data_IF_086696951712
#
_entry.id   IF_086696951712
#
_cell.length_a   1.000
_cell.length_b   1.000
_cell.length_c   1.000
_cell.angle_alpha   90.00
_cell.angle_beta   90.00
_cell.angle_gamma   90.00
#
_symmetry.space_group_name_H-M   'P 1'
#
loop_
_entity.id
_entity.type
_entity.pdbx_description
1 polymer ?
#
# COMPACT_ATOMS: atom_id res chain seq x y z
N UNK A 1 25.67 46.63 36.39
CA UNK A 1 25.42 47.63 35.29
C UNK A 1 24.88 46.99 34.09
N UNK A 2 24.29 46.93 33.16
CA UNK A 2 23.68 46.73 31.83
C UNK A 2 24.72 45.25 31.46
N UNK A 3 24.05 44.61 30.60
CA UNK A 3 24.32 43.62 29.86
C UNK A 3 25.17 44.11 28.32
N UNK A 4 25.12 43.31 27.26
CA UNK A 4 24.08 42.68 26.48
C UNK A 4 23.78 41.61 25.91
N UNK A 5 23.01 41.16 25.43
CA UNK A 5 22.59 40.28 24.24
C UNK A 5 23.22 39.65 23.39
N UNK A 6 23.31 38.45 22.67
CA UNK A 6 23.51 38.09 21.50
C UNK A 6 22.65 36.72 21.45
N UNK A 7 21.85 36.85 20.47
CA UNK A 7 20.39 36.07 19.87
C UNK A 7 21.22 35.41 18.66
N UNK A 8 20.66 33.75 18.85
CA UNK A 8 20.46 32.54 18.43
C UNK A 8 20.92 32.65 17.11
N UNK A 9 20.19 31.75 16.17
CA UNK A 9 20.35 30.24 16.43
C UNK A 9 21.37 29.15 15.71
N UNK A 10 21.10 28.27 16.40
CA UNK A 10 21.87 26.61 15.04
C UNK A 10 21.16 25.34 15.47
N UNK A 11 19.93 25.32 14.12
CA UNK A 11 19.67 24.51 13.26
C UNK A 11 18.93 23.12 14.06
N UNK A 12 17.42 22.91 13.41
CA UNK A 12 16.54 22.25 13.96
C UNK A 12 16.67 21.27 12.30
N UNK A 13 17.79 20.14 12.59
CA UNK A 13 17.90 19.26 11.47
C UNK A 13 16.34 19.23 11.06
N UNK A 14 16.48 18.66 9.96
CA UNK A 14 15.13 18.38 8.88
C UNK A 14 14.56 16.87 9.44
N UNK A 15 13.33 17.16 10.59
CA UNK A 15 13.35 15.87 10.79
C UNK A 15 12.81 14.73 9.98
N UNK A 16 13.65 13.43 10.18
CA UNK A 16 13.76 12.50 9.65
C UNK A 16 11.51 11.87 9.28
N UNK A 17 11.40 12.29 8.47
CA UNK A 17 10.16 11.58 7.81
C UNK A 17 10.26 10.09 8.10
N UNK A 18 9.71 9.77 9.05
CA UNK A 18 9.54 8.32 9.51
C UNK A 18 8.87 7.55 8.37
N UNK A 19 9.13 6.59 7.69
CA UNK A 19 8.84 6.06 7.12
C UNK A 19 7.81 5.21 7.03
N UNK A 20 6.32 6.12 7.48
CA UNK A 20 4.98 5.15 8.14
C UNK A 20 4.83 4.03 6.88
N UNK A 21 4.91 2.86 7.56
CA UNK A 21 4.50 1.84 6.67
C UNK A 21 2.61 1.66 7.03
N UNK A 22 2.07 1.55 5.76
CA UNK A 22 0.72 1.15 5.70
C UNK A 22 0.41 -0.27 6.49
N UNK A 23 0.60 -0.69 7.50
CA UNK A 23 0.57 -2.45 8.01
C UNK A 23 -0.66 -3.13 7.46
N UNK A 24 -2.01 -2.18 7.52
CA UNK A 24 -3.16 -3.10 6.52
C UNK A 24 -2.84 -3.24 5.38
N UNK A 25 -2.60 -2.21 4.55
CA UNK A 25 -2.06 -2.62 3.00
C UNK A 25 -0.87 -3.70 2.99
N UNK A 26 -0.05 -3.88 3.96
CA UNK A 26 1.13 -4.46 3.83
C UNK A 26 0.63 -6.34 3.96
N UNK A 27 -0.08 -6.18 5.39
CA UNK A 27 -0.79 -7.54 5.51
C UNK A 27 -1.64 -8.50 4.39
N UNK A 28 -2.36 -7.14 3.75
CA UNK A 28 -3.24 -7.40 2.40
C UNK A 28 -2.30 -7.74 1.11
N UNK A 29 -1.50 -7.18 0.86
CA UNK A 29 -0.51 -7.26 -0.37
C UNK A 29 -0.12 -9.00 0.19
N UNK A 30 0.95 -9.18 1.39
CA UNK A 30 1.50 -10.63 1.75
C UNK A 30 0.20 -11.53 1.53
N UNK A 31 -1.06 -11.23 2.01
CA UNK A 31 -2.08 -12.10 2.16
C UNK A 31 -2.28 -12.71 0.16
N UNK A 32 -2.86 -11.64 -0.46
CA UNK A 32 -2.62 -11.75 -1.99
C UNK A 32 -1.90 -12.05 -2.89
N UNK A 33 -1.01 -12.06 -2.31
CA UNK A 33 0.33 -12.97 -3.05
C UNK A 33 0.47 -14.21 -2.96
N UNK A 34 0.36 -14.56 -1.42
CA UNK A 34 -0.18 -16.13 -0.86
C UNK A 34 -0.99 -16.68 -1.49
N UNK A 35 -2.64 -15.77 -1.60
CA UNK A 35 -3.50 -16.80 -2.35
C UNK A 35 -3.22 -16.87 -3.72
N UNK A 36 -3.05 -16.02 -4.33
CA UNK A 36 -2.39 -15.99 -5.77
C UNK A 36 -1.30 -17.43 -5.88
N UNK A 37 -0.16 -17.40 -4.96
CA UNK A 37 0.20 -18.50 -5.44
C UNK A 37 0.00 -20.17 -5.03
N UNK A 38 -1.28 -19.71 -3.91
CA UNK A 38 -2.03 -21.25 -3.73
C UNK A 38 -3.06 -22.05 -5.08
N UNK A 39 -3.52 -20.42 -5.62
CA UNK A 39 -4.07 -20.90 -6.84
C UNK A 39 -3.34 -21.42 -8.00
N UNK A 40 -1.78 -20.68 -7.94
CA UNK A 40 -1.32 -21.16 -8.99
C UNK A 40 -0.67 -22.76 -9.13
N UNK A 41 -0.46 -23.03 -8.04
CA UNK A 41 -0.03 -24.20 -7.12
C UNK A 41 -1.09 -25.40 -7.49
N UNK A 42 -2.14 -24.59 -7.66
CA UNK A 42 -3.17 -25.55 -7.54
C UNK A 42 -4.06 -26.39 -6.25
N UNK A 43 -3.28 -25.77 -4.97
CA UNK A 43 -3.46 -25.63 -3.75
C UNK A 43 -5.06 -26.02 -3.25
N UNK A 44 -5.72 -24.89 -3.98
CA UNK A 44 -6.82 -24.72 -3.88
C UNK A 44 -7.27 -23.88 -5.43
N UNK A 45 -8.52 -24.67 -5.82
CA UNK A 45 -9.69 -24.56 -7.32
C UNK A 45 -9.84 -22.92 -7.10
N UNK A 46 -10.43 -22.38 -6.19
CA UNK A 46 -10.82 -21.26 -6.51
C UNK A 46 -10.89 -19.72 -5.54
N UNK A 47 -10.95 -18.45 -5.59
CA UNK A 47 -10.88 -17.20 -4.33
C UNK A 47 -12.49 -17.97 -3.68
N UNK A 48 -13.39 -18.73 -4.42
CA UNK A 48 -14.68 -18.87 -3.20
C UNK A 48 -14.02 -19.88 -2.01
N UNK A 49 -12.79 -20.78 -2.38
CA UNK A 49 -12.78 -21.37 -1.31
C UNK A 49 -11.50 -20.86 -0.86
N UNK A 50 -10.66 -20.27 -1.24
CA UNK A 50 -9.77 -19.40 -0.08
C UNK A 50 -10.77 -18.62 0.85
N UNK A 51 -12.01 -18.40 0.74
CA UNK A 51 -13.14 -17.29 1.21
C UNK A 51 -13.50 -18.35 2.59
N UNK A 52 -13.93 -19.74 1.83
CA UNK A 52 -14.40 -20.58 2.58
C UNK A 52 -13.18 -20.72 3.96
N UNK A 53 -12.17 -21.07 3.20
CA UNK A 53 -10.88 -21.87 4.73
C UNK A 53 -10.72 -20.46 5.87
N UNK A 54 -10.41 -19.00 4.93
CA UNK A 54 -10.18 -18.07 5.97
C UNK A 54 -11.71 -17.40 6.98
N UNK A 55 -12.67 -17.64 6.50
CA UNK A 55 -14.01 -17.00 7.10
C UNK A 55 -14.37 -15.93 6.58
N UNK A 56 -13.82 -15.38 5.31
CA UNK A 56 -13.55 -14.41 5.02
C UNK A 56 -15.02 -14.30 3.65
N UNK A 57 -15.65 -13.05 3.18
CA UNK A 57 -16.49 -12.79 2.20
C UNK A 57 -15.82 -12.98 0.97
N UNK A 58 -16.47 -13.70 -0.30
CA UNK A 58 -16.21 -13.91 -1.35
C UNK A 58 -15.34 -12.40 -1.72
N UNK A 59 -15.70 -11.27 -1.29
CA UNK A 59 -15.43 -9.71 -2.11
C UNK A 59 -14.32 -9.32 -1.66
N UNK A 60 -14.12 -9.52 -0.18
CA UNK A 60 -13.06 -9.84 0.57
C UNK A 60 -11.75 -10.20 -0.20
N UNK A 61 -11.76 -11.44 -0.70
CA UNK A 61 -10.93 -12.47 -1.68
C UNK A 61 -10.68 -11.73 -2.51
N UNK A 62 -11.58 -11.41 -3.21
CA UNK A 62 -10.98 -10.88 -4.87
C UNK A 62 -10.79 -9.72 -5.11
N UNK A 63 -11.13 -8.35 -3.58
CA UNK A 63 -10.39 -7.51 -3.66
C UNK A 63 -9.25 -7.27 -3.25
N UNK A 64 -8.51 -7.99 -2.65
CA UNK A 64 -7.21 -8.35 -1.99
C UNK A 64 -6.59 -9.04 -3.22
N UNK A 65 -6.89 -10.01 -4.06
CA UNK A 65 -6.38 -10.51 -5.09
C UNK A 65 -5.80 -9.49 -6.21
N UNK A 66 -6.54 -8.59 -6.40
CA UNK A 66 -6.44 -7.81 -7.25
C UNK A 66 -5.39 -6.57 -6.73
N UNK A 67 -4.96 -6.67 -5.66
CA UNK A 67 -3.67 -5.98 -5.15
C UNK A 67 -2.17 -6.77 -6.14
N UNK A 68 -2.52 -8.05 -6.12
CA UNK A 68 -1.10 -8.76 -7.39
C UNK A 68 -1.34 -8.44 -8.75
N UNK A 69 -2.38 -7.66 -9.30
CA UNK A 69 -2.53 -6.75 -10.51
C UNK A 69 -1.27 -5.46 -10.87
N UNK A 70 -1.37 -4.96 -9.07
CA UNK A 70 -0.56 -3.78 -9.67
C UNK A 70 0.68 -3.97 -10.51
N UNK A 71 0.98 -2.86 -10.86
CA UNK A 71 2.61 -2.52 -11.46
C UNK A 71 3.56 -2.88 -10.33
N UNK A 72 4.86 -3.37 -10.70
CA UNK A 72 5.90 -3.97 -9.92
C UNK A 72 6.14 -2.62 -9.11
N UNK A 73 6.15 -1.13 -9.93
CA UNK A 73 6.70 -0.53 -9.05
C UNK A 73 6.13 0.46 -8.25
N UNK A 74 4.43 0.27 -8.30
CA UNK A 74 3.87 0.70 -7.47
C UNK A 74 3.83 -0.04 -5.67
N UNK A 75 3.82 -1.39 -6.14
CA UNK A 75 4.45 -2.47 -5.23
C UNK A 75 5.32 -2.01 -4.19
N UNK A 76 6.59 -1.90 -5.10
CA UNK A 76 7.88 -1.50 -4.46
C UNK A 76 7.36 -0.03 -3.63
N UNK A 77 6.93 0.94 -4.02
CA UNK A 77 6.77 2.32 -3.52
C UNK A 77 5.64 1.85 -2.19
N UNK A 78 4.89 0.88 -1.95
CA UNK A 78 4.37 0.20 -0.88
C UNK A 78 4.88 -0.25 -0.08
N UNK A 79 5.82 -1.29 -0.40
CA UNK A 79 6.84 -1.76 0.46
C UNK A 79 7.74 -0.82 1.21
N UNK A 80 8.33 0.18 0.32
CA UNK A 80 9.09 0.84 1.26
C UNK A 80 8.60 2.14 1.54
N UNK A 81 7.27 2.00 2.05
CA UNK A 81 6.64 3.17 2.73
C UNK A 81 6.59 4.32 2.24
N UNK A 82 6.82 4.45 0.62
CA UNK A 82 6.78 5.93 -0.27
C UNK A 82 5.25 6.01 -1.00
N UNK A 83 4.59 4.86 -0.83
CA UNK A 83 3.11 5.28 -1.21
C UNK A 83 2.50 6.59 -0.62
N UNK A 84 1.53 7.03 -1.63
CA UNK A 84 1.29 8.59 -0.95
C UNK A 84 0.43 8.19 0.38
N UNK A 85 0.23 8.77 1.25
CA UNK A 85 -0.66 8.66 2.73
C UNK A 85 -2.09 8.65 2.26
N UNK A 86 -3.22 9.03 1.36
CA UNK A 86 -3.82 8.82 1.49
C UNK A 86 -4.37 7.51 0.40
N UNK A 87 -3.84 6.87 0.03
CA UNK A 87 -3.33 5.30 -0.87
C UNK A 87 -3.40 4.35 0.02
N UNK A 88 -4.31 4.39 1.00
CA UNK A 88 -4.60 2.71 2.06
C UNK A 88 -5.07 2.23 1.45
N UNK A 89 -4.96 0.94 2.53
CA UNK A 89 -5.97 -0.38 1.78
C UNK A 89 -7.32 -0.41 1.64
N UNK A 90 -8.05 0.60 2.52
CA UNK A 90 -9.29 1.22 2.04
C UNK A 90 -9.41 1.70 1.12
N UNK A 91 -8.74 2.71 0.75
CA UNK A 91 -8.84 3.60 -0.66
C UNK A 91 -8.38 2.26 -1.71
N UNK A 92 -7.65 1.46 -2.28
CA UNK A 92 -8.08 0.35 -2.55
C UNK A 92 -9.18 -0.74 -3.30
N UNK A 93 -9.95 -0.67 -2.09
CA UNK A 93 -11.20 -1.41 -1.58
C UNK A 93 -12.21 -0.26 -2.03
N UNK A 94 -11.86 0.68 -2.54
CA UNK A 94 -13.17 1.55 -2.77
C UNK A 94 -12.95 2.49 -4.30
N UNK A 95 -11.76 2.02 -4.97
CA UNK A 95 -10.91 2.77 -6.47
C UNK A 95 -10.63 1.44 -6.63
N UNK A 96 -11.36 0.30 -7.74
CA UNK A 96 -11.16 -0.53 -8.47
C UNK A 96 -9.97 0.02 -9.47
N UNK A 97 -8.45 -0.37 -9.39
CA UNK A 97 -7.36 0.41 -10.52
C UNK A 97 -8.30 -0.45 -11.66
N UNK A 98 -7.41 0.19 -13.25
CA UNK A 98 -7.44 -0.40 -14.19
C UNK A 98 -6.72 -1.52 -13.96
N UNK A 99 -6.66 -2.84 -14.97
CA UNK A 99 -5.60 -3.80 -15.03
C UNK A 99 -3.90 -3.26 -16.19
N UNK A 100 -4.46 -2.23 -16.46
CA UNK A 100 -3.30 -1.52 -17.20
C UNK A 100 -2.19 -1.06 -16.31
N UNK A 101 -1.50 -1.45 -16.71
CA UNK A 101 -0.14 -0.21 -15.89
C UNK A 101 -0.17 1.17 -15.99
N UNK A 102 -0.19 1.44 -17.34
CA UNK A 102 0.15 3.05 -17.57
C UNK A 102 -0.92 4.04 -17.01
N UNK A 103 -2.27 3.62 -16.75
CA UNK A 103 -3.51 3.59 -16.43
C UNK A 103 -3.22 3.96 -14.79
N UNK A 104 -2.59 2.47 -14.34
CA UNK A 104 -2.03 2.44 -12.95
C UNK A 104 -1.54 3.64 -12.37
N UNK A 105 -0.28 3.84 -13.56
CA UNK A 105 0.36 4.78 -13.04
C UNK A 105 0.10 6.33 -12.81
N UNK A 106 -0.83 6.62 -13.83
CA UNK A 106 -1.67 7.98 -13.69
C UNK A 106 -2.53 8.09 -12.85
N UNK A 107 -2.75 7.46 -12.22
CA UNK A 107 -3.66 7.69 -10.73
C UNK A 107 -3.20 7.50 -9.91
N UNK A 108 -1.73 7.05 -9.67
CA UNK A 108 -0.68 6.90 -8.85
C UNK A 108 -0.01 8.77 -8.72
N UNK A 109 0.47 9.28 -9.75
CA UNK A 109 0.64 10.24 -10.09
C UNK A 109 -0.39 11.50 -9.69
N UNK A 110 -1.71 11.09 -9.98
CA UNK A 110 -2.38 12.31 -9.43
C UNK A 110 -2.61 12.70 -8.31
N UNK A 111 -1.70 11.31 -6.69
CA UNK A 111 -2.14 11.87 -5.69
C UNK A 111 -0.77 12.55 -5.18
N UNK A 112 -0.04 12.79 -6.20
CA UNK A 112 1.31 13.95 -5.93
C UNK A 112 1.17 14.90 -6.23
N UNK A 113 -0.28 15.60 -7.33
CA UNK A 113 -0.38 16.60 -7.72
C UNK A 113 -1.21 17.39 -6.83
#
# INVERSE_FOLDING_TARGET
MVGPSHKNPDTLAPGKVATQHDQPLLVALTRAFYWQQLLEDGMVASGSEIAQREGLHHSTVNELLRLTLLEPAIIQAILAGQQPKCMSLLWFQRNPLPTDWVAQREVVTAFDA
#
